data_IF_033436954024
#
_entry.id   IF_033436954024
#
_cell.length_a   1.000
_cell.length_b   1.000
_cell.length_c   1.000
_cell.angle_alpha   90.00
_cell.angle_beta   90.00
_cell.angle_gamma   90.00
#
_symmetry.space_group_name_H-M   'P 1'
#
loop_
_entity.id
_entity.type
_entity.pdbx_description
1 polymer ?
#
# COMPACT_ATOMS: atom_id res chain seq x y z
N UNK A 1 -9.95 14.33 -17.04
CA UNK A 1 -9.54 12.94 -16.43
C UNK A 1 -8.79 12.90 -15.22
N UNK A 2 -9.10 12.50 -14.06
CA UNK A 2 -9.18 12.71 -12.88
C UNK A 2 -7.92 11.56 -12.69
N UNK A 3 -6.52 11.84 -12.39
CA UNK A 3 -5.73 11.90 -12.23
C UNK A 3 -5.43 10.52 -11.06
N UNK A 4 -5.72 9.47 -11.55
CA UNK A 4 -5.85 7.73 -11.07
C UNK A 4 -4.66 7.90 -9.97
N UNK A 5 -4.04 8.78 -9.19
CA UNK A 5 -3.22 9.04 -8.31
C UNK A 5 -2.57 7.75 -7.30
N UNK A 6 -1.55 8.71 -7.05
CA UNK A 6 -1.07 7.40 -5.81
C UNK A 6 -1.26 8.22 -4.18
N UNK A 7 -2.11 7.25 -3.35
CA UNK A 7 -3.01 8.21 -2.13
C UNK A 7 -1.80 8.22 -1.31
N UNK A 8 -1.33 7.18 -1.02
CA UNK A 8 -0.08 7.22 0.53
C UNK A 8 0.89 5.88 -0.39
N UNK A 9 2.23 6.20 0.15
CA UNK A 9 3.19 5.47 0.49
C UNK A 9 3.97 5.01 1.17
N UNK A 10 4.61 4.23 1.41
CA UNK A 10 5.63 4.45 2.72
C UNK A 10 6.49 3.22 2.32
N UNK A 11 8.07 3.53 2.85
CA UNK A 11 9.00 2.40 2.84
C UNK A 11 9.14 2.49 4.24
N UNK A 12 9.45 0.77 4.72
CA UNK A 12 9.14 0.47 6.10
C UNK A 12 10.56 -0.56 6.40
N UNK A 13 11.45 -0.20 7.88
CA UNK A 13 12.03 -1.89 8.04
C UNK A 13 11.37 -1.98 9.65
N UNK A 14 11.09 -3.48 9.15
CA UNK A 14 10.06 -4.51 9.47
C UNK A 14 8.64 -4.04 10.04
N UNK A 15 8.54 -2.75 11.23
CA UNK A 15 7.74 -2.15 11.40
C UNK A 15 7.96 -0.52 11.70
N UNK A 16 9.13 -0.28 11.68
CA UNK A 16 9.33 0.82 11.33
C UNK A 16 9.52 1.85 9.92
N UNK A 17 8.88 2.97 9.85
CA UNK A 17 8.32 3.40 8.41
C UNK A 17 9.33 4.29 8.27
N UNK A 18 10.80 4.39 7.51
CA UNK A 18 11.50 5.27 7.21
C UNK A 18 11.51 6.64 6.33
N UNK A 19 10.74 6.62 5.59
CA UNK A 19 9.72 7.23 4.85
C UNK A 19 8.44 6.92 4.20
N UNK A 20 7.66 8.80 4.63
CA UNK A 20 6.30 7.99 4.18
C UNK A 20 5.98 9.33 2.69
N UNK A 21 4.88 9.55 2.43
CA UNK A 21 4.31 10.42 1.15
C UNK A 21 2.99 10.06 1.32
N UNK A 22 2.17 11.71 1.34
CA UNK A 22 0.87 11.73 1.06
C UNK A 22 0.52 12.92 0.32
N UNK A 23 -0.13 13.04 -1.17
CA UNK A 23 -0.63 14.31 -1.42
C UNK A 23 -2.04 14.42 -1.06
N UNK A 24 -2.50 13.16 -0.11
CA UNK A 24 -4.06 13.84 0.50
C UNK A 24 -3.76 13.68 1.78
N UNK A 25 -4.91 14.40 2.52
CA UNK A 25 -4.96 14.89 3.72
C UNK A 25 -5.78 13.61 4.24
N UNK A 26 -5.62 12.95 5.05
CA UNK A 26 -6.95 11.83 5.63
C UNK A 26 -5.81 11.03 6.88
N UNK A 27 -6.39 9.87 6.97
CA UNK A 27 -6.24 8.92 8.08
C UNK A 27 -5.43 7.70 7.10
N UNK A 28 -5.03 7.58 6.31
CA UNK A 28 -4.42 6.83 5.16
C UNK A 28 -2.87 6.51 6.03
N UNK A 29 -2.04 7.61 6.52
CA UNK A 29 -1.06 6.60 6.88
C UNK A 29 -1.02 5.66 8.07
N UNK A 30 -2.30 6.08 9.06
CA UNK A 30 -2.54 5.62 10.67
C UNK A 30 -3.09 4.02 10.13
N UNK A 31 -3.98 4.13 8.72
CA UNK A 31 -4.18 2.72 8.76
C UNK A 31 -3.29 2.11 8.19
N UNK A 32 -2.71 2.68 7.46
CA UNK A 32 -1.49 1.64 6.47
C UNK A 32 -0.26 1.60 7.46
N UNK A 33 -0.04 2.10 9.06
CA UNK A 33 0.77 1.07 9.60
C UNK A 33 -0.16 0.06 10.35
N UNK A 34 -1.29 0.68 10.64
CA UNK A 34 -1.95 -0.84 11.31
C UNK A 34 -1.82 -1.99 10.54
N UNK A 35 -2.15 -2.06 9.42
CA UNK A 35 -1.76 -2.79 8.51
C UNK A 35 -0.29 -3.29 8.74
N UNK A 36 0.63 -2.49 8.72
CA UNK A 36 2.52 -2.72 8.85
C UNK A 36 2.60 -3.66 9.96
N UNK A 37 1.47 -3.47 10.90
CA UNK A 37 1.73 -4.24 12.05
C UNK A 37 1.17 -5.48 11.83
N UNK A 38 -0.29 -5.96 11.46
CA UNK A 38 -0.28 -6.90 10.85
C UNK A 38 0.04 -7.78 9.69
N UNK A 39 1.29 -7.50 9.66
CA UNK A 39 1.76 -8.22 8.19
C UNK A 39 2.13 -9.62 8.50
N UNK A 40 1.56 -10.59 8.04
CA UNK A 40 2.35 -11.91 8.78
C UNK A 40 3.83 -12.01 7.85
N UNK A 41 4.75 -12.99 8.46
CA UNK A 41 6.06 -12.63 8.32
C UNK A 41 6.06 -13.86 7.39
N UNK A 42 5.37 -14.46 6.55
CA UNK A 42 5.41 -15.80 5.85
C UNK A 42 4.93 -15.27 4.13
N UNK A 43 5.03 -14.11 3.69
CA UNK A 43 4.46 -14.20 2.21
C UNK A 43 5.52 -12.57 2.13
N UNK A 44 5.33 -12.35 0.57
CA UNK A 44 6.59 -11.33 0.56
C UNK A 44 5.31 -10.37 -0.62
N UNK A 45 4.12 -10.62 -0.70
CA UNK A 45 2.86 -9.64 -1.03
C UNK A 45 1.70 -9.86 -0.30
N UNK A 46 1.22 -8.50 -0.29
CA UNK A 46 -0.54 -8.69 0.21
C UNK A 46 -1.26 -7.27 -0.28
N UNK A 47 -2.19 -7.69 -0.46
CA UNK A 47 -3.09 -6.82 -0.71
C UNK A 47 -4.53 -6.50 0.10
N UNK A 48 -4.47 -5.47 0.76
CA UNK A 48 -5.96 -5.31 1.33
C UNK A 48 -6.65 -4.29 1.12
N UNK A 49 -7.77 -4.31 0.24
CA UNK A 49 -9.19 -3.66 0.00
C UNK A 49 -9.83 -2.77 0.78
N UNK A 50 -10.37 -1.76 1.18
CA UNK A 50 -11.18 -1.69 1.91
C UNK A 50 -11.59 0.17 1.46
N UNK A 51 -12.90 0.18 1.46
CA UNK A 51 -13.81 1.55 1.37
C UNK A 51 -13.09 1.85 -0.24
N UNK A 52 -13.44 1.20 -1.15
CA UNK A 52 -12.57 1.72 -2.62
C UNK A 52 -11.31 1.63 -2.68
N UNK A 53 -10.42 1.68 -1.40
CA UNK A 53 -8.87 2.08 -1.78
C UNK A 53 -8.46 -0.03 -1.80
N UNK A 54 -7.27 0.17 -2.47
CA UNK A 54 -6.22 -0.68 -1.88
C UNK A 54 -5.41 -0.45 -1.39
N UNK A 55 -4.70 -0.89 -0.77
CA UNK A 55 -3.32 -1.07 0.06
C UNK A 55 -2.47 -2.36 -0.01
N UNK A 56 -1.43 -2.07 -1.07
CA UNK A 56 -0.81 -3.35 -1.47
C UNK A 56 0.41 -3.10 -0.65
N UNK A 57 1.03 -3.75 -0.17
CA UNK A 57 2.11 -4.65 0.80
C UNK A 57 2.82 -5.48 -0.33
N UNK A 58 4.44 -4.80 -0.46
CA UNK A 58 5.54 -5.68 -0.99
C UNK A 58 6.94 -6.26 0.40
N UNK A 59 7.09 -7.47 0.80
CA UNK A 59 8.01 -7.73 1.54
C UNK A 59 9.42 -7.82 0.77
N UNK A 60 10.69 -7.23 1.17
CA UNK A 60 11.58 -8.02 0.00
C UNK A 60 12.67 -7.81 0.84
N UNK A 61 14.02 -8.62 1.37
CA UNK A 61 14.77 -8.57 2.01
C UNK A 61 14.98 -7.52 3.47
N UNK A 62 13.82 -7.48 4.13
CA UNK A 62 13.67 -7.13 5.61
C UNK A 62 12.69 -5.91 5.41
N UNK A 63 12.61 -5.50 4.19
CA UNK A 63 12.15 -4.19 3.72
C UNK A 63 10.68 -3.99 3.35
N UNK A 64 9.67 -3.40 3.68
CA UNK A 64 8.33 -3.47 3.85
C UNK A 64 7.94 -2.03 2.67
N UNK A 65 7.28 -2.35 1.36
CA UNK A 65 6.94 -1.21 0.56
C UNK A 65 5.43 -1.20 0.60
N UNK A 66 4.83 0.13 0.82
CA UNK A 66 3.29 0.24 0.61
C UNK A 66 3.01 1.19 -0.02
N UNK A 67 2.10 0.56 -1.26
CA UNK A 67 1.49 1.82 -2.50
C UNK A 67 -0.38 1.67 -1.59
N UNK A 68 -0.58 2.80 -1.38
CA UNK A 68 -2.15 2.81 -1.61
C UNK A 68 -2.74 3.60 -3.02
N UNK A 69 -3.83 3.16 -3.42
CA UNK A 69 -3.93 3.32 -4.91
C UNK A 69 -5.58 3.18 -4.63
N UNK A 70 -6.33 3.89 -5.42
CA UNK A 70 -8.20 3.41 -5.63
C UNK A 70 -7.96 2.40 -6.11
N UNK A 71 -9.07 1.89 -5.78
CA UNK A 71 -9.24 0.19 -6.45
C UNK A 71 -9.69 -0.02 -7.41
N UNK A 72 -10.71 1.38 -8.45
CA UNK A 72 -10.35 1.00 -9.77
C UNK A 72 -9.27 0.79 -10.89
N UNK A 73 -8.00 1.55 -9.95
CA UNK A 73 -6.82 1.77 -10.26
C UNK A 73 -5.63 0.21 -9.94
N UNK A 74 -6.00 -0.13 -8.83
CA UNK A 74 -5.08 -1.36 -8.08
C UNK A 74 -5.40 -2.64 -9.05
N UNK A 75 -6.87 -2.54 -9.80
CA UNK A 75 -6.78 -4.04 -10.91
C UNK A 75 -6.25 -4.17 -12.23
N UNK A 76 -5.31 -3.33 -12.67
CA UNK A 76 -4.91 -3.50 -13.84
C UNK A 76 -3.86 -4.67 -14.06
N UNK A 77 -4.03 -5.90 -14.25
CA UNK A 77 -3.58 -6.66 -14.65
C UNK A 77 -3.94 -7.18 -16.28
N UNK A 78 -4.03 -6.04 -16.90
CA UNK A 78 -3.92 -6.44 -18.19
C UNK A 78 -3.96 -8.38 -18.87
N UNK A 79 -5.25 -8.62 -18.90
CA UNK A 79 -5.14 -10.06 -19.41
C UNK A 79 -4.40 -10.01 -20.39
N UNK A 80 -3.03 -11.27 -20.27
CA UNK A 80 -2.53 -11.81 -21.59
C UNK A 80 -3.82 -11.96 -22.03
N UNK A 81 -3.79 -11.74 -23.68
CA UNK A 81 -4.83 -12.06 -24.75
C UNK A 81 -3.27 -13.07 -25.61
#
# INVERSE_FOLDING_TARGET
MSQKGLIYSFVAKGTVVLADHTPYSGNFSTIAVQCLQKLPTNSSKYTYSCDGHTFNFLVDNGFVFLVVVDESTGRSVPGEG
#
